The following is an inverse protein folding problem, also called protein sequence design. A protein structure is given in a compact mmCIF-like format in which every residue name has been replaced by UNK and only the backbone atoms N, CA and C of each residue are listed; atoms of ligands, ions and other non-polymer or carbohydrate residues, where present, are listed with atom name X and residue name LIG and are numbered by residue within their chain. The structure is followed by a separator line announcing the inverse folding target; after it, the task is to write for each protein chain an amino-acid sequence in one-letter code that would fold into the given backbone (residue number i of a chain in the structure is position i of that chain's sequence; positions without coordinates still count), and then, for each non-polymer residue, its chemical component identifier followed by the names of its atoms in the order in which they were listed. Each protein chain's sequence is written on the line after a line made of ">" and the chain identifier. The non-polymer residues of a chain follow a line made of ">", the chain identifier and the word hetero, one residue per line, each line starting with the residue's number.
data_IF_203407244932
#
_entry.id   IF_203407244932
#
_cell.length_a   1.000
_cell.length_b   1.000
_cell.length_c   1.000
_cell.angle_alpha   90.00
_cell.angle_beta   90.00
_cell.angle_gamma   90.00
#
_symmetry.space_group_name_H-M   'P 1'
#
loop_
_entity.id
_entity.type
_entity.pdbx_description
1 polymer ?
#
# COMPACT_ATOMS: atom_id res chain seq x y z
N UNK A 1 11.22 -4.50 -10.40
CA UNK A 1 9.84 -4.00 -10.97
C UNK A 1 10.51 -2.86 -11.82
N UNK A 2 9.61 -2.81 -12.49
CA UNK A 2 9.26 -1.85 -14.06
C UNK A 2 9.38 -0.60 -13.88
N UNK A 3 9.82 0.16 -14.93
CA UNK A 3 9.21 2.09 -14.54
C UNK A 3 8.28 2.25 -14.52
N UNK A 4 7.61 1.87 -14.76
CA UNK A 4 5.97 2.10 -14.68
C UNK A 4 5.14 2.13 -12.88
N UNK A 5 5.89 1.65 -12.00
CA UNK A 5 4.94 1.50 -10.68
C UNK A 5 5.61 2.93 -10.29
N UNK A 6 6.96 3.14 -10.27
CA UNK A 6 7.62 4.48 -10.00
C UNK A 6 7.15 5.83 -10.13
N UNK A 7 6.98 6.32 -11.49
CA UNK A 7 6.65 7.39 -11.52
C UNK A 7 5.22 7.82 -11.14
N UNK A 8 4.03 6.85 -10.77
CA UNK A 8 2.88 6.88 -9.96
C UNK A 8 3.07 7.39 -8.69
N UNK A 9 4.25 6.04 -8.01
CA UNK A 9 4.20 6.30 -6.01
C UNK A 9 4.91 7.69 -6.15
N UNK A 10 5.62 8.26 -6.86
CA UNK A 10 6.03 9.48 -6.77
C UNK A 10 5.19 10.82 -6.41
N UNK A 11 4.30 10.61 -7.31
CA UNK A 11 2.66 11.22 -7.30
C UNK A 11 2.07 11.19 -6.52
N UNK A 12 2.35 10.55 -5.20
CA UNK A 12 1.69 9.88 -4.04
C UNK A 12 2.39 10.43 -2.72
N UNK A 13 3.57 11.01 -3.10
CA UNK A 13 3.95 11.67 -1.94
C UNK A 13 4.96 10.33 -1.35
N UNK A 14 5.88 9.79 -2.06
CA UNK A 14 7.10 8.74 -1.55
C UNK A 14 8.52 9.45 -1.23
N UNK A 15 8.79 9.39 0.37
CA UNK A 15 9.94 10.09 -0.14
C UNK A 15 11.16 9.16 0.85
N UNK A 16 11.10 7.93 0.47
CA UNK A 16 11.96 7.09 0.99
C UNK A 16 12.78 6.86 0.04
N UNK A 17 14.11 6.18 0.17
CA UNK A 17 14.79 5.74 -1.00
C UNK A 17 14.16 4.44 -2.09
N UNK A 18 14.93 4.98 -3.04
CA UNK A 18 14.31 3.43 -4.27
C UNK A 18 14.34 2.47 -3.54
N UNK A 19 12.92 1.40 -3.55
CA UNK A 19 13.38 0.37 -3.40
C UNK A 19 13.48 0.51 -1.96
N UNK A 20 13.21 1.36 -0.68
CA UNK A 20 13.31 0.87 0.87
C UNK A 20 12.26 -0.21 0.86
N UNK A 21 12.51 -0.78 2.01
CA UNK A 21 11.44 -2.13 2.35
C UNK A 21 10.07 -1.95 2.30
N UNK A 22 9.24 -2.74 1.60
CA UNK A 22 7.99 -2.95 2.15
C UNK A 22 7.31 -1.11 2.20
N UNK A 23 7.68 -0.39 2.77
CA UNK A 23 6.82 1.40 2.70
C UNK A 23 7.94 2.24 1.84
N UNK A 24 7.17 3.00 1.66
CA UNK A 24 7.17 4.26 0.00
C UNK A 24 7.36 5.69 1.38
N UNK A 25 6.70 5.66 2.32
CA UNK A 25 6.31 7.22 3.08
C UNK A 25 6.71 6.96 4.23
N UNK A 26 7.56 7.68 5.05
CA UNK A 26 7.66 7.64 6.22
C UNK A 26 7.37 9.22 7.17
N UNK A 27 6.54 9.20 8.05
CA UNK A 27 6.47 10.45 8.58
C UNK A 27 6.60 10.33 9.99
N UNK A 28 8.16 11.06 10.41
CA UNK A 28 8.57 11.00 11.75
C UNK A 28 7.94 11.94 12.76
N UNK A 29 7.35 12.58 12.26
CA UNK A 29 6.57 13.74 13.44
C UNK A 29 5.17 12.81 13.74
N UNK A 30 4.59 11.90 13.05
CA UNK A 30 3.22 11.51 13.24
C UNK A 30 3.50 9.88 13.70
N UNK A 31 4.74 9.40 14.02
CA UNK A 31 5.08 7.78 13.51
C UNK A 31 4.04 7.31 12.73
N UNK A 32 3.54 7.71 11.57
CA UNK A 32 2.47 7.20 9.91
C UNK A 32 4.41 6.27 8.61
N UNK A 33 3.93 5.35 9.20
CA UNK A 33 4.59 4.53 7.24
C UNK A 33 3.71 4.21 6.59
N UNK A 34 3.41 3.90 5.43
CA UNK A 34 2.67 4.38 4.06
C UNK A 34 3.32 3.14 3.24
N UNK A 35 2.61 2.23 2.71
CA UNK A 35 3.14 1.45 1.59
C UNK A 35 2.13 1.94 0.03
N UNK A 36 2.77 2.50 -0.56
CA UNK A 36 2.05 3.01 -2.15
C UNK A 36 1.72 1.68 -2.70
N UNK A 37 0.62 1.58 -3.90
CA UNK A 37 0.92 0.25 -4.58
C UNK A 37 -0.23 1.17 -5.77
N UNK A 38 -0.30 0.44 -6.84
CA UNK A 38 -0.86 1.00 -8.01
C UNK A 38 -1.68 -0.24 -8.86
N UNK A 39 -3.01 -0.20 -8.73
CA UNK A 39 -3.68 -1.33 -9.51
C UNK A 39 -4.33 -0.36 -10.62
N UNK A 40 -3.92 -1.36 -11.97
CA UNK A 40 -5.13 -0.82 -12.71
C UNK A 40 -6.31 -2.24 -12.70
N UNK A 41 -7.41 -1.59 -12.07
CA UNK A 41 -8.35 -2.85 -12.06
C UNK A 41 -8.86 -3.74 -13.24
N UNK A 42 -8.41 -3.18 -14.85
CA UNK A 42 -8.79 -3.82 -15.86
C UNK A 42 -7.41 -4.47 -16.05
N UNK A 43 -6.31 -5.24 -15.25
CA UNK A 43 -5.70 -6.03 -15.78
C UNK A 43 -6.00 -7.59 -15.13
N UNK A 44 -5.96 -8.34 -16.45
CA UNK A 44 -6.41 -9.61 -15.76
C UNK A 44 -6.42 -10.42 -14.84
N UNK A 45 -4.96 -10.26 -13.93
CA UNK A 45 -4.96 -10.52 -12.82
C UNK A 45 -6.11 -9.82 -11.41
N UNK A 46 -6.21 -8.41 -11.86
CA UNK A 46 -7.37 -8.16 -10.61
C UNK A 46 -8.94 -8.10 -11.56
N UNK A 47 -8.82 -8.32 -12.34
CA UNK A 47 -10.61 -8.75 -13.29
C UNK A 47 -10.98 -9.81 -12.01
N UNK A 48 -9.96 -10.93 -11.62
CA UNK A 48 -10.15 -12.29 -10.85
C UNK A 48 -10.49 -11.36 -9.39
N UNK A 49 -11.82 -11.69 -8.65
CA UNK A 49 -12.04 -10.99 -7.60
C UNK A 49 -11.17 -11.64 -6.41
N UNK A 50 -10.28 -12.89 -6.66
CA UNK A 50 -10.15 -14.02 -5.68
C UNK A 50 -8.73 -13.43 -5.78
N UNK A 51 -8.17 -13.33 -7.17
CA UNK A 51 -7.33 -12.31 -6.90
C UNK A 51 -6.29 -11.71 -6.77
N UNK A 52 -7.46 -10.65 -6.66
CA UNK A 52 -7.36 -9.19 -6.32
C UNK A 52 -7.51 -9.00 -4.84
N UNK A 53 -8.26 -10.01 -4.30
CA UNK A 53 -8.27 -10.13 -2.77
C UNK A 53 -7.11 -10.61 -1.99
N UNK A 54 -6.21 -11.89 -2.83
CA UNK A 54 -5.52 -12.47 -2.18
C UNK A 54 -3.81 -10.96 -2.05
N UNK A 55 -4.15 -10.27 -3.56
CA UNK A 55 -2.84 -9.20 -3.84
C UNK A 55 -2.92 -8.66 -2.62
N UNK A 56 -4.24 -8.05 -2.12
CA UNK A 56 -4.93 -7.03 -1.31
C UNK A 56 -4.11 -7.31 0.13
N UNK A 57 -4.54 -8.89 0.55
CA UNK A 57 -4.24 -9.36 1.70
C UNK A 57 -2.57 -9.53 1.96
N UNK A 58 -2.29 -9.73 0.51
CA UNK A 58 -0.56 -9.99 0.90
C UNK A 58 0.47 -8.83 1.21
N UNK A 59 -0.08 -7.60 0.69
CA UNK A 59 0.31 -6.24 0.45
C UNK A 59 0.05 -5.91 2.25
N UNK A 60 -1.50 -5.95 2.87
CA UNK A 60 -1.41 -5.62 3.95
C UNK A 60 -0.85 -6.44 5.10
N UNK A 61 -0.63 -7.82 5.20
CA UNK A 61 0.41 -7.98 5.71
C UNK A 61 1.43 -7.93 5.79
N UNK A 62 2.18 -8.14 4.50
CA UNK A 62 3.58 -7.00 4.66
C UNK A 62 3.79 -5.63 5.25
N UNK A 63 2.83 -4.62 5.41
CA UNK A 63 2.90 -3.26 5.76
C UNK A 63 2.54 -3.97 7.24
N UNK A 64 1.45 -4.67 7.79
CA UNK A 64 1.15 -5.55 9.47
C UNK A 64 2.81 -5.53 9.71
N UNK A 65 3.43 -6.34 9.31
CA UNK A 65 4.80 -6.97 9.65
C UNK A 65 5.99 -6.21 9.22
N UNK A 66 5.72 -4.95 8.90
CA UNK A 66 6.87 -4.16 9.14
C UNK A 66 7.39 -3.49 9.93
N UNK A 67 8.63 -4.08 10.37
CA UNK A 67 9.33 -3.73 12.08
C UNK A 67 10.44 -2.88 12.08
N UNK A 68 10.33 -1.76 11.17
CA UNK A 68 11.68 -0.97 10.62
C UNK A 68 12.57 -1.58 9.60
N UNK A 69 13.39 -0.49 9.27
CA UNK A 69 14.41 -0.85 8.02
C UNK A 69 15.53 0.12 8.31
N UNK A 70 16.84 0.10 7.43
CA UNK A 70 17.34 1.36 7.36
C UNK A 70 18.06 0.92 6.53
N UNK A 71 18.42 1.94 5.06
CA UNK A 71 18.61 2.10 4.17
C UNK A 71 18.96 3.78 3.29
N UNK A 72 19.78 3.96 2.54
CA UNK A 72 20.18 5.05 2.24
C UNK A 72 20.22 6.49 3.02
N UNK A 73 20.70 6.11 4.04
CA UNK A 73 20.57 7.07 5.09
C UNK A 73 19.35 7.36 6.28
N UNK A 74 18.24 6.73 5.26
CA UNK A 74 17.12 6.72 6.34
C UNK A 74 17.38 5.23 7.43
N UNK A 75 17.03 5.39 8.40
CA UNK A 75 16.50 4.64 9.52
C UNK A 75 15.26 4.71 10.47
N UNK A 76 14.17 3.87 9.89
CA UNK A 76 12.90 3.61 10.61
C UNK A 76 12.71 2.44 12.04
N UNK A 77 12.60 2.71 13.02
CA UNK A 77 12.59 1.70 14.25
C UNK A 77 11.54 1.43 14.31
N UNK A 78 11.31 0.13 14.82
CA UNK A 78 9.57 -0.24 15.65
C UNK A 78 9.13 0.55 16.01
N UNK A 79 9.48 1.11 17.17
CA UNK A 79 9.15 1.72 18.49
C UNK A 79 8.64 3.00 17.80
N UNK A 80 9.28 3.86 16.55
CA UNK A 80 8.88 5.07 16.27
C UNK A 80 7.61 4.68 15.57
N UNK A 81 6.68 3.72 15.32
CA UNK A 81 5.86 3.32 14.64
C UNK A 81 4.63 3.17 14.78
N UNK A 82 3.78 4.37 14.90
CA UNK A 82 2.32 4.45 15.19
C UNK A 82 1.32 4.29 14.45
N UNK A 83 1.53 4.40 13.42
CA UNK A 83 0.02 3.48 12.48
C UNK A 83 1.00 3.73 10.84
N UNK A 84 0.27 2.14 10.77
CA UNK A 84 0.28 1.82 9.38
C UNK A 84 -0.42 1.87 8.45
N UNK A 85 0.02 2.35 6.91
CA UNK A 85 -1.15 2.69 6.12
C UNK A 85 -0.71 2.24 4.92
N UNK A 86 -1.92 1.24 4.22
CA UNK A 86 -1.41 0.64 2.91
C UNK A 86 -2.54 1.90 2.18
N UNK A 87 -1.88 2.13 1.21
CA UNK A 87 -2.72 3.05 0.00
C UNK A 87 -2.38 2.35 -1.48
N UNK A 88 -3.81 2.62 -2.30
CA UNK A 88 -3.88 2.14 -3.10
C UNK A 88 -4.43 2.81 -4.29
N UNK A 89 -3.36 3.29 -5.20
CA UNK A 89 -3.87 4.20 -6.68
C UNK A 89 -4.55 2.98 -7.10
N UNK A 90 -5.70 3.53 -7.67
CA UNK A 90 -6.37 2.99 -9.10
C UNK A 90 -6.68 4.19 -9.99
N UNK A 91 -6.33 3.88 -11.27
CA UNK A 91 -6.62 4.73 -12.93
C UNK A 91 -8.43 4.83 -13.03
N UNK A 92 -9.21 4.04 -12.59
CA UNK A 92 -10.37 4.07 -13.25
C UNK A 92 -10.98 3.35 -11.48
N UNK A 93 -12.13 3.45 -11.18
CA UNK A 93 -13.34 3.09 -10.52
C UNK A 93 -13.34 1.42 -10.02
N UNK A 94 -13.59 0.56 -9.52
CA UNK A 94 -13.75 -0.91 -9.26
C UNK A 94 -15.09 -1.18 -10.29
N UNK A 95 -15.49 -1.70 -10.45
CA UNK A 95 -16.53 -2.96 -10.21
C UNK A 95 -17.56 -3.04 -9.17
N UNK A 96 -18.93 -3.75 -9.00
CA UNK A 96 -19.49 -3.70 -7.85
C UNK A 96 -18.51 -5.04 -7.18
N UNK A 97 -18.31 -5.93 -8.09
CA UNK A 97 -17.53 -7.59 -7.81
C UNK A 97 -16.31 -6.49 -6.72
N UNK A 98 -15.23 -5.94 -7.43
CA UNK A 98 -13.94 -5.06 -7.30
C UNK A 98 -14.41 -4.18 -5.79
N UNK A 99 -15.16 -3.37 -5.99
CA UNK A 99 -15.76 -2.83 -4.49
C UNK A 99 -16.17 -4.00 -3.04
N UNK A 100 -16.56 -4.68 -3.62
CA UNK A 100 -16.97 -5.91 -2.32
C UNK A 100 -15.79 -6.76 -1.99
N UNK A 101 -14.90 -6.89 -2.99
CA UNK A 101 -13.46 -6.46 -2.29
C UNK A 101 -12.29 -5.67 -1.46
N UNK A 102 -12.54 -4.81 -1.85
CA UNK A 102 -12.15 -3.35 -1.55
C UNK A 102 -12.62 -3.63 0.25
N UNK A 103 -13.83 -3.66 0.39
CA UNK A 103 -14.40 -3.56 1.31
C UNK A 103 -14.48 -4.93 2.49
N UNK A 104 -13.88 -5.80 1.89
CA UNK A 104 -13.59 -7.56 2.21
C UNK A 104 -12.11 -7.18 2.90
N UNK A 105 -11.28 -6.46 2.00
CA UNK A 105 -9.93 -5.89 2.52
C UNK A 105 -9.71 -4.81 3.75
N UNK A 106 -10.63 -3.65 3.41
CA UNK A 106 -10.66 -3.09 4.34
C UNK A 106 -10.60 -3.44 5.76
N UNK A 107 -11.89 -3.93 5.97
CA UNK A 107 -11.90 -5.02 7.41
C UNK A 107 -11.05 -6.15 7.49
N UNK A 108 -10.10 -6.42 6.58
CA UNK A 108 -9.34 -7.55 7.01
C UNK A 108 -7.87 -6.44 7.37
N UNK A 109 -7.97 -5.76 6.84
CA UNK A 109 -6.78 -4.59 7.16
C UNK A 109 -6.78 -4.30 8.26
N UNK A 110 -8.09 -3.85 9.08
CA UNK A 110 -7.85 -2.95 10.13
C UNK A 110 -8.07 -4.40 11.46
N UNK A 111 -8.42 -5.62 11.20
CA UNK A 111 -7.68 -6.63 12.27
C UNK A 111 -6.56 -6.88 11.76
N UNK A 112 -5.52 -6.39 10.93
CA UNK A 112 -3.99 -6.77 11.31
C UNK A 112 -3.70 -5.14 11.56
N UNK A 113 -4.17 -4.70 12.10
CA UNK A 113 -3.47 -2.93 12.59
C UNK A 113 -2.93 -2.12 11.19
N UNK A 114 -3.26 -2.52 10.07
CA UNK A 114 -3.30 -1.40 8.76
C UNK A 114 -4.36 -0.72 8.43
N UNK A 115 -4.31 0.54 8.30
CA UNK A 115 -5.67 1.37 7.60
C UNK A 115 -5.20 0.95 6.09
N UNK A 116 -6.66 0.76 5.63
CA UNK A 116 -6.43 0.48 3.78
C UNK A 116 -7.04 2.30 3.10
N UNK A 117 -6.35 2.32 2.54
CA UNK A 117 -6.73 4.17 1.53
C UNK A 117 -6.72 3.51 0.00
N UNK A 118 -8.11 3.55 -0.49
CA UNK A 118 -8.39 3.27 -1.76
C UNK A 118 -8.57 5.28 -2.35
N UNK A 119 -7.48 5.40 -3.61
CA UNK A 119 -7.74 6.19 -4.06
C UNK A 119 -7.99 6.08 -5.73
N UNK A 120 -8.82 7.32 -6.21
CA UNK A 120 -8.68 6.99 -8.12
C UNK A 120 -7.73 8.25 -8.29
N UNK A 121 -6.22 7.98 -9.13
CA UNK A 121 -5.43 8.39 -9.33
C UNK A 121 -6.16 9.08 -11.17
N UNK A 122 -6.09 9.96 -11.37
CA UNK A 122 -6.16 10.37 -12.90
C UNK A 122 -5.08 11.43 -13.22
#
# INVERSE_FOLDING_TARGET
>A
MGPRGYEIEARFGGNLPYAFPTVDKWDPSTGVVTSIKTFNLKDGTYLNPRKLKWKLQEYIRKVAGFNGAQRGGFRIVEDDITQRVLEVGIPHGPTAEQAAVFEAATAYAREHGVELIVRTVR
#
